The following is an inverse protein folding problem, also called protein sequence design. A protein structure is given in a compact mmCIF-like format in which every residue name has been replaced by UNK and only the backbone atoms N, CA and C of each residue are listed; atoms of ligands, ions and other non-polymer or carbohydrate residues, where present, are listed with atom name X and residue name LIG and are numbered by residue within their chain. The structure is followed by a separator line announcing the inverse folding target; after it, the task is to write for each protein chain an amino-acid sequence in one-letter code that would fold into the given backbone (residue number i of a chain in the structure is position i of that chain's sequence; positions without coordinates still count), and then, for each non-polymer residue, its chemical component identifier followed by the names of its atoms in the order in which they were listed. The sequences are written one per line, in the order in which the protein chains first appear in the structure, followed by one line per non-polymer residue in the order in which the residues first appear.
data_IF_099509197806
#
_entry.id   IF_099509197806
#
_cell.length_a   1.000
_cell.length_b   1.000
_cell.length_c   1.000
_cell.angle_alpha   90.00
_cell.angle_beta   90.00
_cell.angle_gamma   90.00
#
_symmetry.space_group_name_H-M   'P 1'
#
loop_
_entity.id
_entity.type
_entity.pdbx_description
1 polymer ?
#
# COMPACT_ATOMS: atom_id res chain seq x y z
N UNK A 1 12.31 23.51 17.41
CA UNK A 1 12.86 22.98 16.14
C UNK A 1 13.52 21.63 16.06
N UNK A 2 13.08 20.25 16.06
CA UNK A 2 14.07 19.16 15.78
C UNK A 2 14.48 19.64 14.67
N UNK A 3 15.56 19.84 14.47
CA UNK A 3 16.37 19.78 13.38
C UNK A 3 16.99 19.04 12.24
N UNK A 4 16.12 18.35 11.97
CA UNK A 4 16.16 16.32 11.67
C UNK A 4 16.36 17.03 9.98
N UNK A 5 17.19 16.81 9.08
CA UNK A 5 18.07 17.29 8.27
C UNK A 5 16.87 16.60 7.31
N UNK A 6 16.00 16.84 6.10
CA UNK A 6 15.29 16.18 5.44
C UNK A 6 16.17 16.01 3.98
N UNK A 7 16.14 15.36 3.36
CA UNK A 7 17.17 14.64 2.26
C UNK A 7 16.32 14.34 1.14
N UNK A 8 15.76 15.56 -0.15
CA UNK A 8 15.28 14.39 -1.24
C UNK A 8 16.14 13.60 -2.11
N UNK A 9 15.57 12.19 -2.01
CA UNK A 9 16.41 11.20 -2.30
C UNK A 9 16.41 11.36 -4.26
N UNK A 10 16.04 12.01 -4.42
CA UNK A 10 15.60 12.16 -6.03
C UNK A 10 16.17 12.84 -6.54
N UNK A 11 17.06 11.83 -7.91
CA UNK A 11 17.74 12.19 -8.70
C UNK A 11 17.10 13.37 -9.51
N UNK A 12 18.21 14.50 -9.81
CA UNK A 12 17.29 15.40 -10.58
C UNK A 12 17.34 15.50 -11.94
N UNK A 13 18.34 14.54 -12.16
CA UNK A 13 18.95 13.35 -13.72
C UNK A 13 17.10 12.79 -13.72
N UNK A 14 16.79 12.92 -15.09
CA UNK A 14 15.63 11.79 -15.83
C UNK A 14 16.36 10.62 -15.92
N UNK A 15 17.14 9.43 -14.74
CA UNK A 15 17.30 8.30 -14.93
C UNK A 15 16.07 7.35 -15.21
N UNK A 16 16.12 6.53 -15.47
CA UNK A 16 15.11 4.94 -15.91
C UNK A 16 14.89 4.71 -14.37
N UNK A 17 13.65 4.42 -13.63
CA UNK A 17 13.30 3.77 -12.79
C UNK A 17 12.44 2.55 -13.05
N UNK A 18 13.41 1.76 -12.37
CA UNK A 18 12.14 0.13 -12.66
C UNK A 18 11.41 -0.18 -11.14
N UNK A 19 10.00 -0.57 -11.58
CA UNK A 19 9.25 -0.42 -10.58
C UNK A 19 9.78 -2.35 -9.97
N UNK A 20 9.21 -2.46 -8.60
CA UNK A 20 9.66 -4.17 -7.73
C UNK A 20 9.14 -5.04 -8.97
N UNK A 21 7.87 -4.54 -9.91
CA UNK A 21 7.24 -5.69 -10.58
C UNK A 21 7.97 -5.66 -11.93
N UNK A 22 8.73 -4.95 -12.43
CA UNK A 22 9.56 -4.79 -13.55
C UNK A 22 10.18 -6.11 -14.25
N UNK A 23 11.33 -6.76 -13.19
CA UNK A 23 11.35 -7.73 -13.62
C UNK A 23 10.55 -9.30 -13.64
N UNK A 24 9.71 -9.33 -12.94
CA UNK A 24 8.47 -10.44 -12.66
C UNK A 24 7.43 -10.08 -13.72
N UNK A 25 7.14 -8.99 -14.64
CA UNK A 25 6.45 -8.33 -15.99
C UNK A 25 7.41 -9.52 -16.88
N UNK A 26 8.53 -8.67 -17.14
CA UNK A 26 9.34 -9.61 -18.25
C UNK A 26 10.06 -11.18 -17.82
N UNK A 27 9.86 -11.75 -17.01
CA UNK A 27 10.37 -13.05 -16.47
C UNK A 27 9.17 -14.47 -16.21
N UNK A 28 8.31 -13.67 -15.61
CA UNK A 28 7.11 -14.85 -15.06
C UNK A 28 5.90 -15.01 -15.96
N UNK A 29 5.97 -13.93 -16.86
CA UNK A 29 4.64 -13.85 -17.63
C UNK A 29 3.87 -13.07 -17.66
N UNK A 30 2.74 -12.08 -18.04
CA UNK A 30 1.79 -11.61 -17.69
C UNK A 30 0.72 -12.06 -18.46
N UNK A 31 -0.08 -12.90 -18.02
CA UNK A 31 -1.38 -13.52 -18.88
C UNK A 31 -2.60 -11.75 -19.07
N UNK A 32 -2.84 -11.63 -20.11
CA UNK A 32 -3.74 -10.68 -21.00
C UNK A 32 -4.81 -10.55 -20.02
N UNK A 33 -5.75 -9.60 -19.85
CA UNK A 33 -6.80 -9.30 -18.97
C UNK A 33 -7.48 -9.82 -20.65
N UNK A 34 -8.51 -10.95 -20.15
CA UNK A 34 -9.64 -11.05 -21.32
C UNK A 34 -11.09 -10.93 -20.53
N UNK A 35 -12.07 -11.37 -21.30
CA UNK A 35 -13.81 -11.43 -20.80
C UNK A 35 -13.80 -12.32 -19.70
N UNK A 36 -12.95 -13.02 -19.66
CA UNK A 36 -13.12 -14.44 -19.11
C UNK A 36 -12.26 -14.30 -17.36
N UNK A 37 -11.36 -12.93 -17.75
CA UNK A 37 -10.61 -12.75 -16.39
C UNK A 37 -11.89 -12.00 -15.19
N UNK A 38 -11.95 -13.59 -14.02
CA UNK A 38 -12.48 -13.04 -13.29
C UNK A 38 -12.06 -12.55 -11.78
N UNK A 39 -10.11 -11.90 -12.03
CA UNK A 39 -9.59 -11.39 -11.36
C UNK A 39 -8.51 -11.00 -12.04
N UNK A 40 -8.35 -9.87 -11.88
CA UNK A 40 -7.09 -8.44 -12.70
C UNK A 40 -6.14 -8.27 -11.58
N UNK A 41 -4.57 -8.65 -11.54
CA UNK A 41 -3.52 -7.69 -10.81
C UNK A 41 -2.98 -7.32 -11.42
N UNK A 42 -2.60 -5.65 -11.09
CA UNK A 42 -1.61 -5.29 -11.24
C UNK A 42 -1.04 -3.89 -10.40
N UNK A 43 0.08 -3.89 -10.50
CA UNK A 43 1.29 -2.98 -9.39
C UNK A 43 0.17 -1.59 -9.53
N UNK A 44 0.11 -0.91 -8.51
CA UNK A 44 -0.03 0.65 -7.74
C UNK A 44 2.01 0.99 -8.44
N UNK A 45 2.73 1.22 -9.13
CA UNK A 45 4.22 1.75 -8.99
C UNK A 45 4.27 2.91 -8.15
N UNK A 46 5.45 2.38 -7.84
CA UNK A 46 6.61 3.92 -7.47
C UNK A 46 6.29 5.06 -6.52
N UNK A 47 4.78 4.64 -5.58
CA UNK A 47 3.64 5.24 -4.26
C UNK A 47 4.97 5.55 -3.47
N UNK A 48 4.78 6.94 -3.29
CA UNK A 48 5.60 7.57 -1.90
C UNK A 48 4.49 6.92 -0.57
N UNK A 49 5.66 6.57 0.11
CA UNK A 49 4.62 5.55 1.42
C UNK A 49 5.79 5.97 3.11
N UNK A 50 4.97 6.50 3.43
CA UNK A 50 5.51 7.22 4.77
C UNK A 50 4.99 6.31 5.44
N UNK A 51 5.88 6.00 7.04
CA UNK A 51 6.11 5.49 8.19
C UNK A 51 5.36 6.82 8.92
N UNK A 52 4.33 7.04 9.71
CA UNK A 52 3.91 7.90 10.37
C UNK A 52 4.16 6.86 12.28
N UNK A 53 4.97 7.97 13.32
CA UNK A 53 5.29 7.67 14.65
C UNK A 53 4.85 8.75 15.35
N UNK A 54 4.33 8.44 16.44
CA UNK A 54 3.63 9.12 17.31
C UNK A 54 2.49 9.43 18.01
N UNK A 55 2.18 10.32 19.04
CA UNK A 55 0.82 10.50 19.86
C UNK A 55 -0.38 11.05 18.68
N UNK A 56 -1.60 10.06 18.45
CA UNK A 56 -2.56 9.90 17.71
C UNK A 56 -3.36 11.34 17.52
N UNK A 57 -3.59 11.88 18.42
CA UNK A 57 -4.11 13.28 18.27
C UNK A 57 -3.42 14.45 17.70
N UNK A 58 -1.81 14.62 18.03
CA UNK A 58 -1.06 15.35 17.19
C UNK A 58 -1.08 15.33 15.79
N UNK A 59 -0.47 14.09 15.40
CA UNK A 59 -0.37 13.24 13.98
C UNK A 59 -2.05 13.66 13.34
N UNK A 60 -2.97 13.69 14.04
CA UNK A 60 -4.17 13.62 13.14
C UNK A 60 -4.04 15.02 12.63
N UNK A 61 -4.36 15.93 13.67
CA UNK A 61 -4.19 17.20 13.25
C UNK A 61 -3.19 17.91 12.05
N UNK A 62 -1.81 17.42 12.40
CA UNK A 62 -1.43 17.64 11.23
C UNK A 62 -1.60 16.85 9.79
N UNK A 63 -2.01 15.85 9.79
CA UNK A 63 -2.22 15.00 8.49
C UNK A 63 -3.51 15.34 7.93
N UNK A 64 -4.45 15.84 8.88
CA UNK A 64 -5.66 16.76 8.67
C UNK A 64 -5.87 17.83 7.69
N UNK A 65 -4.36 18.53 8.01
CA UNK A 65 -4.01 20.06 7.75
C UNK A 65 -3.25 19.77 6.35
N UNK A 66 -2.43 18.94 6.37
CA UNK A 66 -1.34 18.84 4.79
C UNK A 66 -2.23 18.13 4.04
N UNK A 67 -2.63 16.77 4.01
CA UNK A 67 -3.52 15.81 3.30
C UNK A 67 -5.53 15.77 3.45
N UNK A 68 -5.78 16.49 4.38
CA UNK A 68 -7.15 16.58 4.18
C UNK A 68 -7.52 15.18 4.45
N UNK A 69 -6.98 13.95 4.92
CA UNK A 69 -7.66 12.91 5.21
C UNK A 69 -7.50 13.14 6.62
N UNK A 70 -8.35 12.20 7.63
CA UNK A 70 -8.19 12.10 8.76
C UNK A 70 -7.08 10.59 9.23
N UNK A 71 -6.45 10.70 10.01
CA UNK A 71 -5.75 9.97 10.31
C UNK A 71 -6.83 8.70 11.45
N UNK A 72 -6.82 7.03 10.99
CA UNK A 72 -7.86 6.62 11.53
C UNK A 72 -7.25 6.06 12.99
N UNK A 73 -7.97 6.16 14.11
CA UNK A 73 -7.89 6.17 15.58
C UNK A 73 -8.23 4.88 15.51
N UNK A 74 -9.25 3.89 14.76
CA UNK A 74 -9.62 2.63 15.53
C UNK A 74 -8.18 1.59 14.74
N UNK A 75 -8.18 0.18 15.83
CA UNK A 75 -7.19 -0.62 15.17
C UNK A 75 -7.60 -1.16 13.64
N UNK A 76 -6.73 -1.39 12.82
CA UNK A 76 -7.14 -2.10 11.69
C UNK A 76 -7.63 -1.23 10.23
N UNK A 77 -8.46 0.13 10.85
CA UNK A 77 -9.00 0.98 10.12
C UNK A 77 -8.09 1.66 8.66
N UNK A 78 -8.97 1.75 7.52
CA UNK A 78 -7.74 2.51 6.70
C UNK A 78 -8.68 3.87 6.10
N UNK A 79 -8.23 4.80 5.91
CA UNK A 79 -8.93 5.73 5.62
C UNK A 79 -8.26 6.12 3.99
N UNK A 80 -9.10 6.81 2.98
CA UNK A 80 -8.81 7.15 1.50
C UNK A 80 -9.44 8.22 1.62
N UNK A 81 -8.40 9.09 0.51
CA UNK A 81 -9.16 10.77 0.24
C UNK A 81 -10.44 10.20 -1.13
N UNK A 82 -11.18 11.34 -1.29
CA UNK A 82 -12.09 11.05 -2.02
C UNK A 82 -11.48 10.95 -3.62
N UNK A 83 -10.31 10.76 -4.09
CA UNK A 83 -9.82 10.61 -5.09
C UNK A 83 -9.73 9.37 -5.08
N UNK A 84 -9.07 8.42 -4.13
CA UNK A 84 -8.22 7.05 -3.77
C UNK A 84 -7.60 6.80 -3.91
N UNK A 85 -6.38 7.92 -4.08
CA UNK A 85 -5.05 7.82 -4.59
C UNK A 85 -4.15 8.05 -3.42
N UNK A 86 -4.57 8.71 -2.25
CA UNK A 86 -4.04 9.24 -1.00
C UNK A 86 -4.82 8.07 0.55
N UNK A 87 -3.94 7.45 1.18
CA UNK A 87 -4.56 6.70 2.23
C UNK A 87 -3.64 6.84 3.20
N UNK A 88 -4.40 6.61 4.17
CA UNK A 88 -3.77 6.21 5.74
C UNK A 88 -4.19 5.32 6.60
N UNK A 89 -3.18 4.19 6.77
CA UNK A 89 -3.50 2.97 7.49
C UNK A 89 -2.96 2.81 8.94
N UNK A 90 -3.72 2.43 9.31
CA UNK A 90 -3.61 1.80 10.83
C UNK A 90 -3.05 0.77 10.98
N UNK A 91 -1.80 1.07 11.96
CA UNK A 91 -1.01 -0.53 11.50
C UNK A 91 -0.33 -0.74 13.28
N UNK A 92 -0.30 -0.13 14.52
CA UNK A 92 -0.70 0.16 15.61
C UNK A 92 -0.77 1.07 16.18
N UNK A 93 -1.26 1.55 17.46
CA UNK A 93 -1.69 2.31 17.89
C UNK A 93 -0.93 3.74 18.45
N UNK A 94 0.77 3.52 17.55
CA UNK A 94 1.53 5.09 17.75
C UNK A 94 2.04 4.49 16.21
N UNK A 95 1.68 3.90 15.15
CA UNK A 95 2.27 4.05 14.15
C UNK A 95 1.11 3.87 12.97
N UNK A 96 1.30 4.12 11.49
CA UNK A 96 0.44 4.51 10.54
C UNK A 96 1.32 4.44 9.38
N UNK A 97 0.68 3.80 8.52
CA UNK A 97 1.26 3.79 6.85
C UNK A 97 0.69 4.89 6.41
N UNK A 98 1.21 6.02 5.57
CA UNK A 98 0.48 7.00 4.58
C UNK A 98 0.93 6.36 2.97
N UNK A 99 0.01 6.32 2.21
CA UNK A 99 0.78 6.32 0.94
C UNK A 99 -0.31 6.99 0.10
N UNK A 100 0.41 7.88 -0.75
CA UNK A 100 0.60 8.99 -1.22
C UNK A 100 1.12 8.75 -2.91
N UNK A 101 0.24 9.28 -4.07
CA UNK A 101 0.93 9.22 -5.46
C UNK A 101 2.58 9.54 -5.45
N UNK A 102 3.04 9.00 -6.81
CA UNK A 102 4.63 9.17 -6.73
C UNK A 102 4.54 10.35 -7.38
N UNK A 103 5.54 10.99 -6.55
CA UNK A 103 5.91 12.46 -6.53
C UNK A 103 5.81 13.39 -4.87
N UNK A 104 4.98 12.84 -4.58
CA UNK A 104 4.58 13.77 -3.44
C UNK A 104 5.11 13.41 -2.17
N UNK A 105 6.02 11.99 -1.71
CA UNK A 105 6.73 11.56 -0.16
C UNK A 105 7.49 12.89 0.07
N UNK A 106 8.26 13.46 -0.49
CA UNK A 106 9.24 14.32 -0.06
C UNK A 106 8.69 15.67 0.27
N UNK A 107 7.88 16.18 -0.51
CA UNK A 107 6.78 17.64 -0.15
C UNK A 107 6.07 17.46 1.01
N UNK A 108 5.23 16.12 1.13
CA UNK A 108 4.86 15.83 2.34
C UNK A 108 5.14 15.46 3.72
N UNK A 109 6.44 15.28 3.86
CA UNK A 109 7.32 14.80 4.81
C UNK A 109 7.72 15.90 5.21
N UNK A 110 7.84 16.90 4.49
CA UNK A 110 8.82 18.40 4.84
C UNK A 110 7.71 18.99 5.08
N UNK A 111 6.34 18.89 4.29
CA UNK A 111 4.85 19.28 5.16
C UNK A 111 4.83 18.97 6.67
N UNK A 112 4.55 18.01 7.12
CA UNK A 112 4.43 17.20 8.31
C UNK A 112 5.09 17.74 9.01
N UNK A 113 6.51 17.81 8.70
CA UNK A 113 7.44 17.74 10.08
C UNK A 113 7.48 19.43 10.56
N UNK A 114 7.52 20.25 9.16
CA UNK A 114 6.96 21.40 9.60
C UNK A 114 5.69 21.64 10.47
N UNK A 115 4.28 21.14 9.98
CA UNK A 115 3.60 21.27 10.93
C UNK A 115 3.54 20.79 12.35
N UNK A 116 4.31 19.55 12.71
CA UNK A 116 4.50 18.80 13.75
C UNK A 116 5.21 19.68 14.62
N UNK A 117 6.24 20.58 13.94
CA UNK A 117 7.05 21.15 14.83
C UNK A 117 8.47 20.46 16.02
N UNK A 118 7.47 20.62 17.37
CA UNK A 118 8.62 20.24 18.34
C UNK A 118 8.25 19.32 19.21
N UNK A 119 6.84 18.37 17.98
CA UNK A 119 6.29 17.74 18.80
C UNK A 119 7.25 16.01 18.65
N UNK A 120 6.79 15.20 19.54
CA UNK A 120 7.41 14.00 19.93
C UNK A 120 6.88 12.93 18.62
N UNK A 121 7.30 12.73 17.69
CA UNK A 121 7.07 11.63 16.34
C UNK A 121 8.26 11.09 15.55
N UNK A 122 8.14 10.41 14.67
CA UNK A 122 9.05 10.05 13.78
C UNK A 122 8.51 9.59 12.48
N UNK A 123 8.70 9.86 11.38
CA UNK A 123 8.46 10.22 9.87
C UNK A 123 9.27 9.45 9.32
N UNK A 124 9.17 8.31 8.70
CA UNK A 124 10.50 7.69 7.77
C UNK A 124 9.84 7.38 6.59
N UNK A 125 10.81 7.90 5.30
CA UNK A 125 10.24 6.96 4.09
C UNK A 125 10.43 6.14 3.78
N UNK A 126 9.90 5.26 3.36
CA UNK A 126 9.75 3.66 3.16
C UNK A 126 9.22 3.25 1.90
N UNK A 127 9.16 4.22 0.67
CA UNK A 127 8.73 4.24 -1.00
C UNK A 127 9.20 3.09 -1.52
N UNK A 128 10.57 3.12 -1.28
CA UNK A 128 11.80 2.35 -2.09
C UNK A 128 12.00 0.71 -1.17
N UNK A 129 11.18 0.41 -0.26
CA UNK A 129 11.53 -0.50 0.30
C UNK A 129 10.30 -1.83 0.14
N UNK A 130 9.32 -1.34 -0.52
CA UNK A 130 7.72 -2.01 -0.73
C UNK A 130 7.25 -1.53 -1.86
N UNK A 131 6.30 -2.27 -2.18
CA UNK A 131 4.91 -1.92 -3.14
C UNK A 131 3.96 -2.31 -3.27
N UNK A 132 2.95 -2.14 -3.51
CA UNK A 132 1.26 -2.24 -3.75
C UNK A 132 0.81 -2.60 -4.48
N UNK A 133 0.37 -3.85 -4.30
CA UNK A 133 -0.25 -5.04 -5.93
C UNK A 133 -1.71 -4.45 -5.60
N UNK A 134 -2.57 -4.60 -6.43
CA UNK A 134 -3.82 -4.60 -6.59
C UNK A 134 -4.32 -5.86 -7.21
N UNK A 135 -5.52 -6.56 -6.35
CA UNK A 135 -6.24 -7.15 -7.36
C UNK A 135 -7.75 -7.00 -6.84
N UNK A 136 -8.19 -7.09 -8.14
CA UNK A 136 -9.52 -6.53 -8.33
C UNK A 136 -10.08 -7.78 -9.01
N UNK A 137 -11.73 -7.99 -8.28
CA UNK A 137 -12.75 -8.71 -9.45
C UNK A 137 -13.25 -9.77 -8.62
N UNK A 138 -14.40 -10.29 -8.91
CA UNK A 138 -15.11 -11.36 -8.48
C UNK A 138 -14.26 -12.19 -7.63
N UNK A 139 -13.69 -12.96 -8.37
CA UNK A 139 -12.70 -13.91 -7.25
C UNK A 139 -11.42 -13.57 -6.70
N UNK A 140 -10.84 -12.34 -6.37
CA UNK A 140 -10.21 -11.85 -5.45
C UNK A 140 -10.12 -12.47 -4.38
N UNK A 141 -11.34 -12.54 -3.58
CA UNK A 141 -11.74 -13.37 -2.51
C UNK A 141 -11.40 -14.80 -2.29
N UNK A 142 -11.63 -15.24 -3.17
CA UNK A 142 -11.36 -16.12 -3.27
C UNK A 142 -9.51 -17.01 -3.51
N UNK A 143 -9.03 -16.10 -4.20
CA UNK A 143 -7.63 -16.25 -4.50
C UNK A 143 -6.97 -15.46 -3.02
N UNK A 144 -7.59 -15.07 -2.23
CA UNK A 144 -6.80 -14.59 -1.12
C UNK A 144 -7.48 -15.51 0.17
N UNK A 145 -8.23 -16.16 -0.49
CA UNK A 145 -8.56 -17.56 0.83
C UNK A 145 -7.55 -19.08 0.72
N UNK A 146 -7.31 -18.71 0.00
CA UNK A 146 -5.95 -19.88 -0.73
C UNK A 146 -4.42 -19.32 -0.26
N UNK A 147 -3.94 -18.10 0.42
CA UNK A 147 -2.95 -17.26 0.70
C UNK A 147 -2.59 -16.54 1.67
N UNK A 148 -4.01 -16.52 2.60
CA UNK A 148 -4.26 -16.06 3.88
C UNK A 148 -4.33 -16.52 4.85
N UNK A 149 -3.86 -16.35 6.14
CA UNK A 149 -5.00 -17.42 7.38
C UNK A 149 -6.06 -16.41 7.97
N UNK A 150 -6.11 -14.82 7.60
CA UNK A 150 -7.01 -13.65 7.88
C UNK A 150 -7.64 -14.27 7.44
N UNK A 151 -9.43 -14.16 8.42
CA UNK A 151 -11.03 -14.32 7.39
C UNK A 151 -11.28 -13.13 6.69
N UNK A 152 -11.17 -13.44 5.26
CA UNK A 152 -11.39 -12.79 4.25
C UNK A 152 -12.88 -12.48 3.88
N UNK A 153 -12.87 -13.33 4.60
CA UNK A 153 -15.14 -13.01 4.11
C UNK A 153 -15.04 -11.54 4.70
N UNK A 154 -16.74 -11.20 3.58
CA UNK A 154 -16.77 -9.72 3.61
C UNK A 154 -17.13 -9.42 4.83
N UNK A 155 -18.17 -9.93 5.73
CA UNK A 155 -18.56 -9.93 6.82
C UNK A 155 -17.18 -9.62 7.97
N UNK A 156 -16.33 -10.01 8.08
CA UNK A 156 -15.25 -9.91 8.69
C UNK A 156 -14.15 -9.22 8.27
N UNK A 157 -13.90 -8.64 7.26
CA UNK A 157 -13.12 -7.61 6.37
C UNK A 157 -13.84 -6.84 5.38
N UNK A 158 -14.50 -6.08 6.42
CA UNK A 158 -15.37 -4.70 5.49
C UNK A 158 -14.42 -3.92 4.87
N UNK A 159 -15.26 -3.45 3.88
CA UNK A 159 -14.53 -2.01 3.48
C UNK A 159 -13.56 -1.37 4.50
N UNK A 160 -12.95 -0.69 4.09
CA UNK A 160 -11.98 0.81 5.07
C UNK A 160 -11.19 -0.06 6.09
N UNK A 161 -11.06 -1.49 5.98
CA UNK A 161 -10.17 -2.08 6.87
C UNK A 161 -8.40 -2.65 6.46
N UNK A 162 -7.53 -2.96 7.23
CA UNK A 162 -6.35 -3.39 6.39
C UNK A 162 -4.98 -3.94 7.40
N UNK A 163 -5.07 -4.95 7.55
CA UNK A 163 -4.20 -6.06 8.61
C UNK A 163 -3.36 -6.09 8.44
N UNK A 164 -2.02 -6.59 8.88
CA UNK A 164 -0.38 -6.95 8.83
C UNK A 164 -1.09 -8.72 9.27
N UNK A 165 -0.76 -9.72 8.51
CA UNK A 165 -1.04 -10.82 8.07
C UNK A 165 0.19 -11.79 7.24
N UNK A 166 0.31 -13.28 7.50
CA UNK A 166 0.72 -14.33 6.56
C UNK A 166 0.07 -14.55 5.35
N UNK A 167 0.51 -14.29 4.01
CA UNK A 167 0.29 -14.11 2.83
C UNK A 167 1.31 -15.82 2.27
N UNK A 168 0.90 -16.94 1.88
CA UNK A 168 1.68 -17.61 1.11
C UNK A 168 3.30 -17.51 2.26
N UNK A 169 3.41 -17.34 3.47
CA UNK A 169 4.92 -17.53 4.19
C UNK A 169 5.60 -16.29 4.26
N UNK A 170 4.96 -15.35 3.05
CA UNK A 170 5.42 -13.72 3.33
C UNK A 170 4.52 -12.88 4.22
N UNK A 171 5.24 -12.12 4.58
CA UNK A 171 3.90 -10.56 5.29
C UNK A 171 3.92 -9.59 4.62
N UNK A 172 2.61 -9.24 4.56
CA UNK A 172 1.66 -8.25 3.91
C UNK A 172 1.01 -7.63 5.01
N UNK A 173 0.84 -6.15 4.52
CA UNK A 173 -0.24 -5.43 4.73
C UNK A 173 -1.33 -5.78 4.03
N UNK A 174 -2.58 -6.49 3.57
CA UNK A 174 -3.67 -6.60 3.21
C UNK A 174 -5.04 -5.82 3.72
N UNK A 175 -4.99 -5.26 2.59
CA UNK A 175 -6.24 -3.52 2.82
C UNK A 175 -7.25 -4.04 1.72
N UNK A 176 -8.62 -3.45 1.89
CA UNK A 176 -9.78 -3.60 1.53
C UNK A 176 -10.38 -1.99 0.94
N UNK A 177 -9.91 -1.64 0.73
CA UNK A 177 -10.47 -0.10 0.17
C UNK A 177 -11.84 0.10 -0.79
N UNK A 178 -12.45 -0.86 -1.18
CA UNK A 178 -13.84 -0.85 -1.77
C UNK A 178 -14.09 -2.11 -1.89
N UNK A 179 -15.71 -2.75 -2.24
CA UNK A 179 -16.01 -4.32 -2.44
C UNK A 179 -15.27 -4.96 -3.28
N UNK A 180 -14.84 -4.59 -4.28
CA UNK A 180 -14.26 -5.26 -5.24
C UNK A 180 -12.96 -5.15 -5.54
N UNK A 181 -12.34 -4.29 -4.66
CA UNK A 181 -10.28 -4.12 -4.80
C UNK A 181 -9.98 -4.90 -3.19
N UNK A 182 -9.32 -5.13 -3.51
CA UNK A 182 -7.96 -5.58 -2.22
C UNK A 182 -6.73 -4.86 -2.64
N UNK A 183 -6.03 -4.73 -1.93
CA UNK A 183 -4.60 -4.27 -1.82
C UNK A 183 -3.77 -4.90 -1.05
N UNK A 184 -2.41 -5.63 -1.71
CA UNK A 184 -1.43 -6.02 -0.52
C UNK A 184 0.07 -4.92 -0.78
N UNK A 185 0.32 -4.56 0.08
CA UNK A 185 1.29 -3.66 0.73
C UNK A 185 2.72 -4.93 0.58
N UNK A 186 3.70 -4.86 -0.33
CA UNK A 186 4.62 -6.20 -0.27
C UNK A 186 5.88 -5.48 -0.02
N UNK A 187 6.55 -6.05 0.97
CA UNK A 187 8.28 -6.08 0.51
C UNK A 187 9.03 -6.29 -0.50
N UNK A 188 9.55 -5.43 -1.04
CA UNK A 188 10.40 -5.30 -2.43
C UNK A 188 10.89 -6.44 -2.75
N UNK A 189 11.55 -7.13 -1.97
CA UNK A 189 11.77 -8.30 -1.95
C UNK A 189 11.34 -9.62 -2.25
N UNK A 190 9.81 -9.64 -2.17
CA UNK A 190 8.76 -10.61 -1.81
C UNK A 190 7.99 -10.06 -3.26
N UNK A 191 8.38 -9.17 -4.23
CA UNK A 191 7.06 -8.75 -4.62
C UNK A 191 7.24 -9.57 -5.88
N UNK A 192 8.53 -10.45 -6.48
CA UNK A 192 8.38 -12.08 -7.36
C UNK A 192 7.45 -12.99 -6.72
N UNK A 193 8.19 -13.22 -5.99
CA UNK A 193 7.46 -14.58 -5.10
C UNK A 193 5.66 -14.01 -4.91
N UNK A 194 5.40 -13.30 -4.45
CA UNK A 194 4.12 -12.76 -4.31
C UNK A 194 3.33 -12.79 -5.35
N UNK A 195 3.74 -12.09 -6.82
CA UNK A 195 3.42 -11.97 -8.20
C UNK A 195 3.12 -13.84 -8.62
N UNK A 196 3.90 -14.20 -8.30
CA UNK A 196 4.02 -15.71 -9.02
C UNK A 196 2.92 -16.50 -8.50
N UNK A 197 3.05 -16.32 -6.96
CA UNK A 197 2.07 -17.22 -6.20
C UNK A 197 0.61 -16.62 -6.70
N UNK A 198 0.17 -15.35 -6.42
CA UNK A 198 -0.98 -14.74 -7.21
C UNK A 198 -1.43 -15.11 -8.90
N UNK A 199 -0.03 -15.43 -9.83
CA UNK A 199 -0.84 -15.97 -10.39
C UNK A 199 -0.64 -17.57 -10.71
N UNK A 200 -0.19 -18.41 -9.63
CA UNK A 200 -0.89 -19.76 -9.85
C UNK A 200 -2.14 -19.81 -9.06
N UNK A 201 -2.46 -19.14 -7.98
CA UNK A 201 -3.66 -19.05 -7.17
C UNK A 201 -5.35 -18.97 -7.73
N UNK A 202 -4.43 -17.89 -8.85
CA UNK A 202 -5.60 -17.11 -9.45
C UNK A 202 -5.88 -17.94 -10.95
N UNK A 203 -5.04 -18.70 -11.39
CA UNK A 203 -4.86 -19.83 -12.71
C UNK A 203 -6.52 -20.05 -12.75
N UNK A 204 -7.29 -20.54 -12.26
CA UNK A 204 -8.81 -20.89 -12.23
C UNK A 204 -9.51 -20.36 -11.89
N UNK A 205 -9.12 -18.67 -11.86
CA UNK A 205 -10.30 -17.54 -12.19
C UNK A 205 -9.77 -16.81 -13.33
N UNK A 206 -8.95 -17.13 -14.62
CA UNK A 206 -8.36 -16.52 -15.22
C UNK A 206 -7.62 -15.25 -15.20
N UNK A 207 -6.61 -15.55 -14.25
CA UNK A 207 -6.16 -14.07 -13.29
C UNK A 207 -5.41 -12.95 -14.67
N UNK A 208 -5.79 -11.89 -14.84
CA UNK A 208 -5.17 -11.15 -16.10
C UNK A 208 -4.29 -10.05 -15.40
N UNK A 209 -3.38 -9.64 -16.29
CA UNK A 209 -2.35 -8.90 -15.26
C UNK A 209 -2.32 -7.36 -16.37
N UNK A 210 -2.76 -6.39 -15.70
CA UNK A 210 -2.80 -5.60 -16.55
C UNK A 210 -1.02 -4.59 -15.73
N UNK A 211 -0.59 -4.11 -16.77
CA UNK A 211 1.07 -3.30 -16.46
C UNK A 211 1.12 -1.88 -16.55
#
# INVERSE_FOLDING_TARGET
MSKVATFDTRAEADLPVATPMAYSFAHSGAPAVTPQSRVVLRERPLQGHLILRGGAIVLDEAVRKVLGINLPGEPQALTLDESGQRSVQWLSPDEWLVIVPDGEAFELETALRHELADAHYAISDVSGGQTLLELEGEGATEVLMKSVIYDVHPSHFKVGKGVTTVFAKATVILRRPSETRWELVVRRSFADYTYRWLLDAGDEFAIGVER
#
